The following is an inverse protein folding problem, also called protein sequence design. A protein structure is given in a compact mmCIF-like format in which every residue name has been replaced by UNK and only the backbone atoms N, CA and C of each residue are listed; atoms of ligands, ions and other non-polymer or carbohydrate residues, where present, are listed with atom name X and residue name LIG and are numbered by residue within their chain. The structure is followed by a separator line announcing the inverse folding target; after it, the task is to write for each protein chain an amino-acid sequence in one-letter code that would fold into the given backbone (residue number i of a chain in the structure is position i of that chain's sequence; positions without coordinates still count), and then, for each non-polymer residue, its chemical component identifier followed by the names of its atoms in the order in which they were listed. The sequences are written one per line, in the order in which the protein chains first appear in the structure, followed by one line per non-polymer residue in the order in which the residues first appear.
data_IF_200723407363
#
_entry.id   IF_200723407363
#
_cell.length_a   1.000
_cell.length_b   1.000
_cell.length_c   1.000
_cell.angle_alpha   90.00
_cell.angle_beta   90.00
_cell.angle_gamma   90.00
#
_symmetry.space_group_name_H-M   'P 1'
#
loop_
_entity.id
_entity.type
_entity.pdbx_description
1 polymer ?
#
# COMPACT_ATOMS: atom_id res chain seq x y z
N UNK A 1 17.53 -41.40 66.03
CA UNK A 1 16.97 -39.67 65.93
C UNK A 1 17.29 -38.95 64.35
N UNK A 2 16.22 -39.37 63.63
CA UNK A 2 16.09 -39.45 62.35
C UNK A 2 16.56 -37.91 61.92
N UNK A 3 17.33 -37.47 61.02
CA UNK A 3 17.32 -36.26 60.32
C UNK A 3 16.39 -35.99 58.82
N UNK A 4 15.69 -35.43 58.81
CA UNK A 4 14.67 -35.32 57.65
C UNK A 4 15.47 -34.58 56.76
N UNK A 5 15.57 -34.75 55.56
CA UNK A 5 16.81 -34.11 54.51
C UNK A 5 15.50 -33.33 53.79
N UNK A 6 15.09 -32.07 53.85
CA UNK A 6 14.08 -31.44 52.80
C UNK A 6 14.53 -30.86 51.64
N UNK A 7 14.69 -31.48 50.76
CA UNK A 7 15.05 -31.32 49.43
C UNK A 7 13.74 -30.13 48.73
N UNK A 8 14.46 -28.78 49.11
CA UNK A 8 13.56 -27.43 48.44
C UNK A 8 13.20 -27.34 46.79
N UNK A 9 12.76 -28.30 46.29
CA UNK A 9 12.48 -28.64 44.81
C UNK A 9 11.95 -26.55 44.27
N UNK A 10 13.02 -25.70 43.72
CA UNK A 10 12.56 -24.48 43.22
C UNK A 10 12.04 -24.69 41.99
N UNK A 11 10.67 -24.30 41.91
CA UNK A 11 9.68 -24.39 40.62
C UNK A 11 9.94 -23.16 40.34
N UNK A 12 10.32 -22.55 39.22
CA UNK A 12 10.47 -21.83 38.40
C UNK A 12 9.16 -21.72 37.95
N UNK A 13 8.24 -20.72 38.07
CA UNK A 13 7.29 -20.51 37.89
C UNK A 13 6.89 -19.49 36.82
N UNK A 14 7.12 -20.31 34.93
CA UNK A 14 6.98 -19.34 34.10
C UNK A 14 5.72 -18.85 34.08
N UNK A 15 5.32 -17.71 34.54
CA UNK A 15 3.94 -16.81 34.68
C UNK A 15 3.94 -16.96 32.69
N UNK A 16 3.54 -17.36 31.75
CA UNK A 16 2.93 -17.25 31.15
C UNK A 16 1.69 -16.19 30.65
N UNK A 17 1.87 -15.29 30.84
CA UNK A 17 0.34 -14.06 30.47
C UNK A 17 -0.37 -15.02 29.31
N UNK A 18 -0.97 -16.08 30.16
CA UNK A 18 -2.52 -15.96 29.13
C UNK A 18 -3.36 -15.05 29.59
N UNK A 19 -3.16 -14.20 28.14
CA UNK A 19 -4.30 -13.27 28.08
C UNK A 19 -5.72 -14.01 28.03
N UNK A 20 -6.46 -13.48 29.23
CA UNK A 20 -7.78 -14.33 29.29
C UNK A 20 -8.74 -13.71 28.02
N UNK A 21 -8.89 -14.58 26.93
CA UNK A 21 -9.41 -14.31 25.92
C UNK A 21 -11.60 -14.54 26.78
N UNK A 22 -11.80 -13.36 26.70
CA UNK A 22 -13.31 -13.95 27.41
C UNK A 22 -13.92 -14.35 26.38
N UNK A 23 -14.35 -15.61 26.43
CA UNK A 23 -15.59 -16.28 25.73
C UNK A 23 -16.95 -16.04 25.47
N UNK A 24 -17.13 -14.73 25.03
CA UNK A 24 -18.12 -14.69 24.68
C UNK A 24 -18.65 -15.14 23.10
N UNK A 25 -19.62 -15.88 23.28
CA UNK A 25 -20.22 -16.58 22.57
C UNK A 25 -20.69 -16.20 21.44
N UNK A 26 -19.54 -15.75 19.86
CA UNK A 26 -19.57 -15.65 18.88
C UNK A 26 -19.60 -16.58 17.61
N UNK A 27 -19.93 -17.15 16.63
CA UNK A 27 -19.25 -18.09 16.12
C UNK A 27 -18.62 -16.97 14.80
N UNK A 28 -17.49 -16.21 14.97
CA UNK A 28 -16.58 -15.64 14.00
C UNK A 28 -16.33 -16.92 12.58
N UNK A 29 -16.36 -16.82 11.42
CA UNK A 29 -16.02 -17.30 10.62
C UNK A 29 -14.32 -17.43 10.48
N UNK A 30 -13.83 -18.21 10.35
CA UNK A 30 -12.41 -17.72 10.04
C UNK A 30 -11.53 -17.37 9.52
N UNK A 31 -12.51 -16.51 8.46
CA UNK A 31 -12.59 -15.20 7.32
C UNK A 31 -12.14 -13.78 7.93
N UNK A 32 -12.28 -13.66 9.41
CA UNK A 32 -12.35 -12.21 9.88
C UNK A 32 -10.85 -12.51 10.79
N UNK A 33 -10.18 -13.12 10.45
CA UNK A 33 -8.93 -13.20 10.86
C UNK A 33 -7.92 -12.78 9.65
N UNK A 34 -8.47 -12.77 8.33
CA UNK A 34 -7.65 -12.82 7.29
C UNK A 34 -7.60 -11.40 7.07
N UNK A 35 -8.42 -9.98 7.45
CA UNK A 35 -8.01 -8.87 7.89
C UNK A 35 -8.55 -8.24 8.94
N UNK A 36 -8.38 -7.07 9.03
CA UNK A 36 -8.70 -6.44 10.85
C UNK A 36 -9.35 -5.23 10.08
N UNK A 37 -10.40 -4.62 9.97
CA UNK A 37 -11.25 -3.27 10.53
C UNK A 37 -10.37 -2.43 11.42
N UNK A 38 -10.13 -1.00 10.91
CA UNK A 38 -9.45 -0.35 12.10
C UNK A 38 -10.19 1.24 11.97
N UNK A 39 -10.09 1.87 13.03
CA UNK A 39 -10.36 3.40 12.42
C UNK A 39 -9.79 3.93 11.55
N UNK A 40 -9.00 5.51 11.83
CA UNK A 40 -8.82 6.30 11.58
C UNK A 40 -7.19 6.53 11.91
N UNK A 41 -7.47 5.91 13.57
CA UNK A 41 -5.89 5.91 14.23
C UNK A 41 -5.46 4.24 14.40
N UNK A 42 -5.73 3.71 13.43
CA UNK A 42 -5.06 2.27 13.26
C UNK A 42 -5.85 1.31 14.74
N UNK A 43 -6.55 1.67 15.48
CA UNK A 43 -7.38 0.69 16.11
C UNK A 43 -8.55 -0.27 15.63
N UNK A 44 -8.42 -1.81 16.21
CA UNK A 44 -9.24 -2.26 15.47
C UNK A 44 -10.89 -1.60 15.96
N UNK A 45 -11.75 -2.10 15.04
CA UNK A 45 -13.15 -1.21 14.87
C UNK A 45 -13.77 -1.57 13.52
N UNK A 46 -14.99 -2.47 14.20
CA UNK A 46 -15.76 -3.16 13.15
C UNK A 46 -16.73 -2.28 11.99
N UNK A 47 -16.74 -0.99 12.76
CA UNK A 47 -17.24 0.08 11.78
C UNK A 47 -16.26 1.35 11.47
N UNK A 48 -14.98 0.93 11.33
CA UNK A 48 -14.23 1.54 10.80
C UNK A 48 -13.91 1.72 9.59
N UNK A 49 -13.57 2.88 9.19
CA UNK A 49 -13.11 3.21 7.42
C UNK A 49 -12.40 2.68 6.76
N UNK A 50 -11.13 2.04 7.28
CA UNK A 50 -9.87 1.26 7.11
C UNK A 50 -9.75 -0.68 7.13
N UNK A 51 -9.00 -1.15 6.51
CA UNK A 51 -8.74 -2.44 6.66
C UNK A 51 -7.22 -2.80 6.33
N UNK A 52 -6.68 -3.42 7.50
CA UNK A 52 -5.35 -3.96 7.35
C UNK A 52 -5.51 -5.47 6.27
N UNK A 53 -4.76 -5.38 4.86
CA UNK A 53 -4.89 -6.68 4.59
C UNK A 53 -3.66 -6.84 3.77
N UNK A 54 -3.19 -7.92 3.58
CA UNK A 54 -1.72 -7.90 3.13
C UNK A 54 -0.54 -7.38 4.09
N UNK A 55 0.49 -7.43 3.02
CA UNK A 55 1.45 -6.77 3.55
C UNK A 55 2.56 -6.60 2.37
N UNK A 56 4.06 -5.40 2.91
CA UNK A 56 4.80 -5.26 1.77
C UNK A 56 5.55 -4.46 3.00
N UNK A 57 6.82 -4.12 1.92
CA UNK A 57 7.85 -2.99 2.88
C UNK A 57 7.34 -2.01 3.01
N UNK A 58 7.32 -1.02 4.26
CA UNK A 58 6.92 0.25 4.49
C UNK A 58 8.42 1.12 5.12
N UNK A 59 8.33 0.99 6.73
CA UNK A 59 8.73 1.53 7.05
C UNK A 59 10.40 1.05 7.62
N UNK A 60 11.18 2.25 7.86
CA UNK A 60 12.58 1.89 8.06
C UNK A 60 12.70 0.82 9.09
N UNK A 61 13.73 0.40 9.15
CA UNK A 61 14.22 -0.41 10.10
C UNK A 61 14.63 0.49 11.77
N UNK A 62 13.68 -0.05 12.62
CA UNK A 62 14.19 0.81 13.84
C UNK A 62 15.50 0.55 14.50
N UNK A 63 15.76 1.60 14.92
CA UNK A 63 17.32 1.83 15.82
C UNK A 63 17.23 1.10 17.12
N UNK A 64 18.28 -0.34 17.02
CA UNK A 64 18.31 -1.16 17.54
C UNK A 64 17.81 -2.59 17.44
N UNK A 65 17.07 -2.57 16.56
CA UNK A 65 16.68 -3.90 15.29
C UNK A 65 17.75 -3.87 15.13
N UNK A 66 17.97 -5.79 14.89
CA UNK A 66 19.53 -6.07 14.16
C UNK A 66 18.60 -7.61 13.68
N UNK A 67 19.16 -7.83 12.41
CA UNK A 67 19.04 -8.93 11.55
C UNK A 67 19.53 -10.29 12.67
N UNK A 68 18.11 -10.97 12.45
CA UNK A 68 18.84 -12.51 13.31
C UNK A 68 20.11 -13.40 12.50
N UNK A 69 19.60 -13.73 11.28
CA UNK A 69 20.28 -14.67 10.28
C UNK A 69 20.62 -13.68 9.04
N UNK A 70 21.39 -13.80 8.16
CA UNK A 70 21.58 -13.72 7.06
C UNK A 70 20.66 -14.51 5.72
N UNK A 71 20.09 -15.35 6.06
CA UNK A 71 19.09 -16.31 5.67
C UNK A 71 17.65 -15.56 5.71
N UNK A 72 17.29 -15.49 4.19
CA UNK A 72 16.10 -14.80 3.26
C UNK A 72 15.29 -15.94 3.40
N UNK A 73 13.80 -15.36 3.80
CA UNK A 73 12.42 -16.25 3.41
C UNK A 73 12.46 -16.49 2.04
N UNK A 74 10.77 -17.30 1.64
CA UNK A 74 10.47 -17.46 0.14
C UNK A 74 10.59 -16.29 -0.70
N UNK A 75 10.16 -15.09 0.22
CA UNK A 75 9.97 -14.03 -0.60
C UNK A 75 11.05 -12.83 -1.17
N UNK A 76 12.69 -13.52 -0.30
CA UNK A 76 13.57 -12.75 0.21
C UNK A 76 13.59 -11.70 1.09
N UNK A 77 12.43 -11.76 2.66
CA UNK A 77 12.95 -10.94 3.47
C UNK A 77 14.14 -12.16 4.41
N UNK A 78 14.42 -10.79 5.43
CA UNK A 78 14.90 -11.63 6.46
C UNK A 78 14.19 -11.29 7.65
N UNK A 79 14.63 -12.26 8.76
CA UNK A 79 14.05 -11.94 10.53
C UNK A 79 14.68 -11.13 11.28
N UNK A 80 14.04 -10.07 11.72
CA UNK A 80 14.61 -9.15 13.06
C UNK A 80 14.69 -9.93 14.36
N UNK A 81 15.32 -9.41 15.23
CA UNK A 81 15.48 -9.38 16.55
C UNK A 81 14.29 -9.15 17.13
N UNK A 82 13.47 -8.12 16.34
CA UNK A 82 12.11 -7.87 17.11
C UNK A 82 10.62 -8.48 16.69
N UNK A 83 10.96 -10.24 15.68
CA UNK A 83 10.26 -10.13 15.21
C UNK A 83 10.03 -10.44 13.46
N UNK A 84 9.93 -9.64 13.08
CA UNK A 84 9.45 -8.77 11.80
C UNK A 84 10.19 -9.31 11.08
N UNK A 85 9.63 -8.89 9.91
CA UNK A 85 10.42 -9.53 8.57
C UNK A 85 10.67 -8.24 7.78
N UNK A 86 12.13 -8.22 7.00
CA UNK A 86 12.57 -6.96 6.78
C UNK A 86 13.16 -7.15 5.31
N UNK A 87 12.62 -6.16 4.37
CA UNK A 87 13.20 -6.20 2.78
C UNK A 87 14.55 -5.49 3.03
N UNK A 88 15.49 -5.99 2.12
CA UNK A 88 16.51 -5.07 1.58
C UNK A 88 16.90 -4.44 0.82
N UNK A 89 17.10 -2.84 0.38
CA UNK A 89 17.29 -2.42 -0.62
C UNK A 89 18.77 -1.54 -0.50
N UNK A 90 19.41 -1.89 -1.56
CA UNK A 90 19.79 -0.46 -1.95
C UNK A 90 19.67 1.08 -2.49
N UNK A 91 19.58 2.31 -1.36
CA UNK A 91 18.58 3.01 -1.75
C UNK A 91 19.04 4.15 -3.58
N UNK A 92 17.84 4.31 -3.91
CA UNK A 92 18.19 5.45 -5.47
C UNK A 92 16.99 6.28 -4.97
N UNK A 93 17.47 7.16 -4.26
CA UNK A 93 16.50 7.86 -3.92
C UNK A 93 16.67 8.93 -4.93
N UNK A 94 15.01 9.63 -5.01
CA UNK A 94 14.77 10.84 -6.82
C UNK A 94 16.12 11.91 -6.93
N UNK A 95 16.58 11.98 -5.74
CA UNK A 95 17.54 13.09 -5.05
C UNK A 95 17.46 13.73 -3.95
N UNK A 96 18.75 14.61 -4.14
CA UNK A 96 19.19 15.23 -2.57
C UNK A 96 18.23 16.03 -2.27
N UNK A 97 18.09 15.83 -0.61
CA UNK A 97 17.06 16.52 0.13
C UNK A 97 16.06 15.20 0.54
N UNK A 98 16.10 14.22 0.16
CA UNK A 98 14.89 12.86 0.52
C UNK A 98 15.20 12.58 1.93
N UNK A 99 14.45 12.46 2.72
CA UNK A 99 14.29 11.95 4.03
C UNK A 99 13.53 10.90 4.66
N UNK A 100 13.35 9.83 5.46
CA UNK A 100 12.40 8.96 5.52
C UNK A 100 11.82 9.79 6.55
N UNK A 101 10.31 9.16 7.03
CA UNK A 101 9.61 9.44 7.72
C UNK A 101 9.80 10.39 9.29
N UNK A 102 10.82 9.46 9.71
CA UNK A 102 11.79 9.96 10.94
C UNK A 102 12.68 11.04 10.69
N UNK A 103 12.90 11.96 9.77
CA UNK A 103 13.77 12.61 9.27
C UNK A 103 14.63 12.30 9.20
N UNK A 104 15.22 11.20 9.07
CA UNK A 104 16.43 10.75 8.60
C UNK A 104 17.09 11.00 7.06
N UNK A 105 18.01 11.43 6.94
CA UNK A 105 18.51 11.69 5.49
C UNK A 105 18.59 10.11 4.88
N UNK A 106 18.03 10.69 3.63
CA UNK A 106 18.39 8.72 2.38
C UNK A 106 19.62 9.11 1.86
N UNK A 107 20.31 8.23 2.18
CA UNK A 107 21.61 8.29 1.18
C UNK A 107 21.72 7.60 0.16
N UNK A 108 22.12 7.94 -0.82
CA UNK A 108 21.98 7.43 -2.66
C UNK A 108 23.08 6.08 -2.38
N UNK A 109 23.01 4.71 -2.57
CA UNK A 109 24.05 3.73 -3.01
C UNK A 109 23.75 2.70 -1.24
N UNK A 110 23.20 3.31 -0.32
CA UNK A 110 23.25 2.79 1.12
C UNK A 110 22.29 1.77 1.65
N UNK A 111 22.70 0.54 1.83
CA UNK A 111 21.97 -0.28 2.52
C UNK A 111 21.04 0.10 3.50
N UNK A 112 19.31 -0.26 3.42
CA UNK A 112 18.33 -0.15 4.53
C UNK A 112 17.81 -1.60 3.90
N UNK A 113 17.24 -1.64 5.30
CA UNK A 113 15.92 -2.76 5.48
C UNK A 113 14.66 -1.87 5.71
N UNK A 114 13.47 -2.51 5.68
CA UNK A 114 12.97 -1.85 5.89
C UNK A 114 11.64 -2.99 5.81
N UNK A 115 10.47 -2.63 7.49
CA UNK A 115 9.57 -3.40 7.65
C UNK A 115 8.82 -3.53 7.14
N UNK A 116 8.39 -5.25 6.66
CA UNK A 116 7.13 -5.86 6.13
C UNK A 116 5.95 -5.47 7.15
N UNK A 117 5.02 -5.19 6.65
CA UNK A 117 3.58 -4.64 7.64
C UNK A 117 2.55 -4.84 6.66
N UNK A 118 1.48 -5.20 7.67
CA UNK A 118 0.21 -4.75 7.15
C UNK A 118 0.06 -3.40 6.04
N UNK A 119 -0.89 -3.52 4.74
CA UNK A 119 -1.29 -2.63 3.87
C UNK A 119 -2.24 -2.15 4.55
N UNK A 120 -2.63 -0.63 4.74
CA UNK A 120 -3.40 -0.12 4.67
C UNK A 120 -4.61 0.22 4.09
N UNK A 121 -6.03 0.12 3.94
CA UNK A 121 -6.30 0.11 3.30
C UNK A 121 -8.08 0.73 3.25
N UNK A 122 -8.13 1.81 2.51
CA UNK A 122 -9.56 2.96 2.94
C UNK A 122 -10.74 2.20 2.58
N UNK A 123 -11.60 2.31 3.06
CA UNK A 123 -12.64 1.74 2.41
C UNK A 123 -13.44 2.52 1.49
N UNK A 124 -13.61 2.45 0.31
CA UNK A 124 -14.37 3.55 -0.89
C UNK A 124 -15.60 3.38 -1.13
N UNK A 125 -16.11 2.04 -1.21
CA UNK A 125 -17.46 1.23 -0.85
C UNK A 125 -17.46 -0.14 -0.29
N UNK A 126 -18.69 -0.09 0.38
CA UNK A 126 -19.14 -1.40 0.76
C UNK A 126 -20.43 -1.80 0.05
N UNK A 127 -20.53 -2.66 -0.32
CA UNK A 127 -21.49 -3.26 -1.56
C UNK A 127 -22.02 -4.77 -1.24
N UNK A 128 -22.98 -5.37 -0.70
CA UNK A 128 -23.30 -6.85 -0.96
C UNK A 128 -22.14 -7.53 -0.79
N UNK A 129 -21.59 -8.04 0.48
CA UNK A 129 -20.92 -8.53 0.30
C UNK A 129 -19.23 -8.43 -0.25
N UNK A 130 -19.38 -6.98 -0.38
CA UNK A 130 -18.00 -6.74 -1.26
C UNK A 130 -17.11 -5.67 -1.02
N UNK A 131 -16.18 -5.23 -0.31
CA UNK A 131 -15.38 -4.26 -0.03
C UNK A 131 -14.41 -3.85 -1.27
N UNK A 132 -15.14 -2.16 -1.75
CA UNK A 132 -13.71 -1.49 -2.86
C UNK A 132 -12.93 -0.84 -1.72
N UNK A 133 -11.58 -1.04 -2.13
CA UNK A 133 -10.54 -0.73 -1.49
C UNK A 133 -9.22 -0.39 -2.14
N UNK A 134 -8.66 0.68 -1.78
CA UNK A 134 -7.61 1.81 -2.01
C UNK A 134 -6.73 2.08 -0.93
N UNK A 135 -5.42 1.85 -1.45
CA UNK A 135 -4.44 1.45 -0.59
C UNK A 135 -4.19 3.17 0.21
N UNK A 136 -3.78 3.17 1.36
CA UNK A 136 -3.67 4.38 1.79
C UNK A 136 -2.42 5.44 1.70
N UNK A 137 -1.37 5.04 1.39
CA UNK A 137 0.06 5.65 1.11
C UNK A 137 0.54 5.12 -0.32
N UNK A 138 1.22 5.31 -0.79
CA UNK A 138 2.61 5.11 -1.84
C UNK A 138 2.94 4.12 -1.62
N UNK A 139 3.13 2.72 -1.89
CA UNK A 139 4.17 1.84 -1.33
C UNK A 139 5.18 1.12 -2.66
N UNK A 140 5.08 1.90 -3.24
CA UNK A 140 6.00 1.62 -4.47
C UNK A 140 6.13 3.13 -5.24
N UNK A 141 7.09 2.57 -6.21
CA UNK A 141 6.98 3.36 -7.53
C UNK A 141 7.41 2.49 -8.75
N UNK A 142 7.23 2.82 -9.54
CA UNK A 142 6.88 2.01 -11.00
C UNK A 142 6.59 2.92 -12.50
N UNK A 143 7.30 2.44 -13.67
CA UNK A 143 6.77 2.77 -14.45
C UNK A 143 5.42 2.29 -15.10
N UNK A 144 4.64 3.18 -15.95
CA UNK A 144 3.35 3.00 -16.11
C UNK A 144 3.32 2.24 -17.23
N UNK A 145 4.50 2.44 -18.16
CA UNK A 145 5.01 1.65 -19.49
C UNK A 145 6.53 1.74 -19.50
N UNK A 146 7.21 0.88 -19.89
CA UNK A 146 8.72 1.30 -20.31
C UNK A 146 8.53 2.10 -21.54
N UNK A 147 7.93 1.48 -22.58
CA UNK A 147 7.34 2.51 -23.99
C UNK A 147 6.50 3.48 -24.09
N UNK A 148 6.39 4.99 -24.16
CA UNK A 148 5.98 5.55 -24.70
C UNK A 148 4.47 5.23 -24.76
N UNK A 149 3.49 4.23 -24.06
CA UNK A 149 2.31 4.00 -24.31
C UNK A 149 1.72 4.04 -23.32
N UNK A 150 0.68 4.69 -23.00
CA UNK A 150 -0.14 4.82 -21.75
C UNK A 150 -1.76 4.04 -22.07
N UNK A 151 -1.86 2.91 -23.05
CA UNK A 151 -2.60 1.82 -22.60
C UNK A 151 -2.64 0.96 -21.44
N UNK A 152 -3.64 1.28 -20.93
CA UNK A 152 -3.37 0.55 -19.59
C UNK A 152 -3.22 -1.29 -19.70
N UNK A 153 -4.37 -1.66 -20.63
CA UNK A 153 -4.49 -2.98 -21.09
C UNK A 153 -3.55 -3.81 -21.04
N UNK A 154 -2.43 -3.56 -21.36
CA UNK A 154 -0.88 -3.67 -22.24
C UNK A 154 0.11 -3.14 -21.32
N UNK A 155 -0.08 -2.48 -19.94
CA UNK A 155 1.11 -1.29 -19.57
C UNK A 155 1.49 -2.42 -18.55
N UNK A 156 3.03 -2.07 -18.61
CA UNK A 156 3.92 -3.06 -17.77
C UNK A 156 3.46 -2.74 -15.50
N UNK A 157 2.72 -1.86 -15.73
CA UNK A 157 2.44 -1.34 -14.43
C UNK A 157 0.85 -2.31 -13.74
N UNK A 158 0.09 -2.68 -15.06
CA UNK A 158 -1.00 -3.28 -15.06
C UNK A 158 0.00 -5.04 -14.47
N UNK A 159 0.60 -5.24 -15.41
CA UNK A 159 1.52 -6.35 -15.59
C UNK A 159 2.02 -6.69 -13.94
N UNK A 160 2.73 -6.04 -13.64
CA UNK A 160 3.06 -5.48 -11.87
C UNK A 160 1.98 -5.75 -10.93
N UNK A 161 1.20 -4.82 -10.86
CA UNK A 161 -0.13 -5.19 -10.21
C UNK A 161 -0.84 -6.47 -9.32
N UNK A 162 -0.77 -7.34 -10.64
CA UNK A 162 -1.48 -8.78 -10.74
C UNK A 162 -0.51 -9.66 -10.70
N UNK A 163 0.63 -10.15 -10.77
CA UNK A 163 1.84 -10.78 -11.11
C UNK A 163 2.65 -10.77 -10.12
N UNK A 164 3.73 -9.74 -9.66
CA UNK A 164 4.68 -9.34 -8.92
C UNK A 164 3.97 -8.98 -7.41
N UNK A 165 3.23 -7.82 -7.32
CA UNK A 165 2.43 -7.42 -6.08
C UNK A 165 1.64 -8.13 -5.49
N UNK A 166 0.57 -8.94 -6.67
CA UNK A 166 -0.40 -9.77 -5.92
C UNK A 166 0.47 -10.86 -5.37
N UNK A 167 1.32 -11.29 -5.66
CA UNK A 167 2.02 -12.84 -5.42
C UNK A 167 2.93 -12.29 -3.96
N UNK A 168 3.19 -11.05 -3.97
CA UNK A 168 4.02 -10.78 -2.79
C UNK A 168 3.37 -10.33 -1.91
N UNK A 169 2.48 -9.64 -1.75
CA UNK A 169 1.62 -8.53 -0.66
C UNK A 169 0.53 -9.72 -0.16
N UNK A 170 -0.02 -11.03 -0.57
CA UNK A 170 -0.89 -11.39 -0.40
C UNK A 170 -0.89 -12.95 -0.25
N UNK A 171 -1.38 -13.55 1.22
CA UNK A 171 -0.94 -14.87 1.16
C UNK A 171 -1.94 -16.20 0.63
N UNK A 172 -1.76 -17.17 0.64
CA UNK A 172 -3.11 -17.87 -0.10
C UNK A 172 -4.64 -17.79 0.40
N UNK A 173 -4.78 -17.44 1.40
CA UNK A 173 -6.16 -17.62 2.10
C UNK A 173 -6.58 -15.84 1.47
N UNK A 174 -6.02 -15.27 1.89
CA UNK A 174 -5.97 -13.60 1.51
C UNK A 174 -6.12 -13.57 -0.03
N UNK A 175 -5.69 -14.40 -1.08
CA UNK A 175 -6.04 -14.32 -2.10
C UNK A 175 -7.36 -14.78 -2.82
N UNK A 176 -7.90 -15.52 -2.08
CA UNK A 176 -8.96 -16.30 -1.88
C UNK A 176 -10.57 -15.26 -1.96
N UNK A 177 -9.70 -13.94 -1.09
CA UNK A 177 -11.34 -12.86 -0.57
C UNK A 177 -10.89 -12.06 -2.15
N UNK A 178 -9.82 -12.03 -2.71
CA UNK A 178 -9.51 -11.19 -3.80
C UNK A 178 -10.43 -11.53 -5.22
N UNK A 179 -11.26 -10.45 -5.57
CA UNK A 179 -12.04 -10.66 -6.46
C UNK A 179 -11.33 -10.07 -7.74
N UNK A 180 -11.75 -10.85 -8.84
CA UNK A 180 -11.25 -10.35 -10.35
C UNK A 180 -12.64 -9.54 -10.73
N UNK A 181 -12.27 -8.44 -10.69
CA UNK A 181 -13.20 -7.49 -11.79
C UNK A 181 -12.82 -7.04 -12.55
N UNK A 182 -14.07 -6.83 -13.58
CA UNK A 182 -14.23 -5.75 -14.23
C UNK A 182 -13.97 -4.51 -14.50
N UNK A 183 -12.71 -4.31 -14.95
CA UNK A 183 -12.49 -2.74 -14.65
C UNK A 183 -12.61 -1.38 -15.97
N UNK A 184 -13.04 -0.68 -15.93
CA UNK A 184 -13.40 -0.20 -17.18
C UNK A 184 -12.49 1.32 -17.68
N UNK A 185 -12.05 0.84 -19.05
CA UNK A 185 -11.37 1.91 -19.36
C UNK A 185 -11.32 2.78 -20.58
N UNK A 186 -13.13 2.60 -20.36
CA UNK A 186 -13.29 3.80 -21.90
C UNK A 186 -13.13 5.19 -21.23
N UNK A 187 -13.58 5.77 -22.62
CA UNK A 187 -13.47 7.13 -22.79
C UNK A 187 -14.24 8.03 -21.10
N UNK A 188 -15.41 7.55 -20.72
CA UNK A 188 -15.93 8.50 -19.71
C UNK A 188 -15.41 8.18 -18.72
N UNK A 189 -14.06 7.39 -18.68
CA UNK A 189 -13.33 6.63 -17.56
C UNK A 189 -12.45 7.79 -17.35
N UNK A 190 -12.04 8.75 -18.49
CA UNK A 190 -10.99 9.15 -18.12
C UNK A 190 -10.84 10.99 -17.95
N UNK A 191 -12.28 11.38 -17.87
CA UNK A 191 -12.75 12.61 -17.68
C UNK A 191 -12.47 13.67 -18.96
N UNK A 192 -12.50 12.95 -19.83
CA UNK A 192 -12.74 13.61 -21.21
C UNK A 192 -14.03 12.92 -22.11
N UNK A 193 -14.50 13.85 -22.45
CA UNK A 193 -15.97 13.36 -23.26
C UNK A 193 -15.52 12.02 -24.36
N UNK A 194 -14.51 12.80 -25.13
CA UNK A 194 -13.48 11.84 -26.06
C UNK A 194 -12.48 11.55 -25.70
N UNK A 195 -12.03 9.97 -25.55
CA UNK A 195 -10.59 10.21 -25.70
C UNK A 195 -9.57 9.02 -26.67
N UNK A 196 -8.74 9.61 -27.75
CA UNK A 196 -8.19 8.53 -28.41
C UNK A 196 -7.52 7.55 -28.58
N UNK A 197 -6.48 7.34 -26.91
CA UNK A 197 -6.12 6.93 -25.87
C UNK A 197 -6.68 6.22 -25.16
N UNK A 198 -8.37 6.03 -25.14
CA UNK A 198 -8.94 5.27 -24.49
C UNK A 198 -8.85 3.82 -24.80
N UNK A 199 -9.15 2.71 -23.71
CA UNK A 199 -8.97 1.24 -24.74
C UNK A 199 -10.19 0.21 -23.76
N UNK A 200 -9.89 -0.73 -24.24
CA UNK A 200 -10.94 -2.36 -23.88
C UNK A 200 -10.94 -2.28 -22.38
N UNK A 201 -11.87 -2.49 -21.51
CA UNK A 201 -11.91 -3.02 -20.35
C UNK A 201 -11.34 -4.32 -20.28
N UNK A 202 -10.60 -4.35 -18.48
CA UNK A 202 -9.75 -5.35 -18.77
C UNK A 202 -10.14 -6.39 -17.44
N UNK A 203 -9.68 -7.45 -16.69
CA UNK A 203 -10.40 -8.06 -15.76
C UNK A 203 -9.15 -8.32 -14.62
N UNK A 204 -8.90 -7.51 -13.62
CA UNK A 204 -8.13 -7.40 -13.23
C UNK A 204 -7.96 -7.73 -11.37
N UNK A 205 -7.65 -8.15 -10.52
CA UNK A 205 -7.41 -8.52 -9.34
C UNK A 205 -6.66 -6.92 -8.48
N UNK A 206 -5.73 -6.55 -8.84
CA UNK A 206 -5.60 -5.30 -8.22
C UNK A 206 -4.89 -4.39 -9.32
N UNK A 207 -5.80 -3.08 -9.50
CA UNK A 207 -5.71 -2.26 -10.20
C UNK A 207 -5.40 -0.25 -10.00
N UNK A 208 -5.04 0.28 -11.10
CA UNK A 208 -5.35 2.18 -10.41
C UNK A 208 -6.34 2.27 -10.39
N UNK A 209 -7.07 3.06 -9.42
CA UNK A 209 -7.91 4.28 -10.00
C UNK A 209 -8.41 4.53 -11.40
N UNK A 210 -9.38 5.16 -12.10
CA UNK A 210 -9.28 5.89 -12.97
C UNK A 210 -9.80 7.18 -12.45
N UNK A 211 -9.50 8.31 -13.80
CA UNK A 211 -10.05 9.76 -13.48
C UNK A 211 -11.45 9.90 -12.70
N UNK A 212 -12.42 9.10 -13.67
CA UNK A 212 -13.73 8.93 -12.83
C UNK A 212 -14.34 8.28 -10.92
N UNK A 213 -13.14 7.47 -10.95
CA UNK A 213 -13.47 6.88 -9.53
C UNK A 213 -12.91 7.45 -8.87
N UNK A 214 -11.59 8.48 -9.43
CA UNK A 214 -10.57 9.23 -8.17
C UNK A 214 -11.77 10.61 -7.97
N UNK A 215 -12.57 10.94 -8.56
CA UNK A 215 -13.24 12.22 -8.54
C UNK A 215 -14.87 11.74 -8.31
N UNK A 216 -14.81 10.88 -7.82
CA UNK A 216 -16.14 9.98 -7.19
C UNK A 216 -16.74 10.45 -6.06
N UNK A 217 -17.79 11.26 -5.79
CA UNK A 217 -18.12 12.08 -4.38
C UNK A 217 -18.37 10.64 -3.45
N UNK A 218 -19.08 9.88 -3.98
CA UNK A 218 -19.57 8.70 -3.41
C UNK A 218 -18.67 7.94 -2.54
N UNK A 219 -17.45 7.98 -3.10
CA UNK A 219 -16.14 7.22 -2.70
C UNK A 219 -15.64 8.52 -1.81
N UNK A 220 -16.12 9.59 -1.14
CA UNK A 220 -15.48 10.52 -0.50
C UNK A 220 -14.50 11.45 -1.01
N UNK A 221 -14.08 11.73 -2.26
CA UNK A 221 -13.61 12.53 -3.39
C UNK A 221 -14.05 13.64 -3.13
N UNK A 222 -13.08 14.78 -3.82
CA UNK A 222 -14.33 16.00 -4.70
C UNK A 222 -14.50 15.83 -6.15
N UNK A 223 -15.70 16.04 -6.16
CA UNK A 223 -16.18 15.81 -7.76
C UNK A 223 -14.95 16.97 -8.47
N UNK A 224 -14.73 17.87 -7.97
CA UNK A 224 -13.01 18.84 -8.51
C UNK A 224 -12.19 18.28 -8.16
N UNK A 225 -11.85 17.52 -10.07
CA UNK A 225 -10.62 17.57 -9.95
C UNK A 225 -9.43 18.29 -9.76
N UNK A 226 -9.71 19.91 -9.98
CA UNK A 226 -8.75 20.53 -9.52
C UNK A 226 -8.73 20.69 -8.20
N UNK A 227 -9.18 20.59 -6.98
CA UNK A 227 -9.40 20.65 -5.69
C UNK A 227 -8.57 20.22 -4.99
N UNK A 228 -7.71 20.77 -4.11
CA UNK A 228 -6.67 20.36 -3.50
C UNK A 228 -7.21 19.47 -2.18
N UNK A 229 -7.57 18.48 -3.16
CA UNK A 229 -8.65 16.84 -2.08
C UNK A 229 -7.61 16.37 -0.98
N UNK A 230 -7.80 16.94 0.49
CA UNK A 230 -7.21 15.67 1.31
C UNK A 230 -7.22 14.20 1.28
N UNK A 231 -8.80 13.83 0.92
CA UNK A 231 -9.22 12.60 0.86
C UNK A 231 -8.40 11.50 -0.48
N UNK A 232 -7.69 12.70 -1.74
CA UNK A 232 -6.29 12.01 -2.42
C UNK A 232 -5.11 12.00 -2.53
N UNK A 233 -5.02 13.56 -1.04
CA UNK A 233 -3.78 13.00 -0.40
C UNK A 233 -3.18 11.42 -0.15
N UNK A 234 -1.76 10.90 -0.11
CA UNK A 234 -1.00 9.88 -0.37
C UNK A 234 0.20 10.37 0.14
N UNK A 235 0.59 10.14 1.38
CA UNK A 235 2.09 10.15 1.68
C UNK A 235 2.99 8.62 1.25
N UNK A 236 3.97 8.77 0.94
CA UNK A 236 5.50 8.32 0.40
C UNK A 236 5.59 6.89 1.79
N UNK A 237 5.50 5.60 1.25
CA UNK A 237 6.11 5.19 2.33
C UNK A 237 8.04 5.35 2.68
N UNK A 238 8.34 5.10 3.46
CA UNK A 238 10.11 4.83 3.85
C UNK A 238 10.73 4.20 2.41
N UNK A 239 10.30 2.87 2.02
CA UNK A 239 10.65 2.32 1.23
C UNK A 239 10.36 2.67 -0.18
N UNK A 240 9.21 2.79 -0.56
CA UNK A 240 9.22 4.49 -1.66
C UNK A 240 9.84 5.17 -1.97
N UNK A 241 10.12 6.34 -0.51
CA UNK A 241 10.89 6.78 -0.62
C UNK A 241 12.64 6.79 -1.23
N UNK A 242 12.99 5.29 -0.51
CA UNK A 242 14.58 5.23 -0.41
C UNK A 242 14.82 4.40 -2.05
N UNK A 243 13.42 3.87 -2.56
CA UNK A 243 12.97 3.23 -4.07
C UNK A 243 13.33 4.18 -5.35
N UNK A 244 13.40 5.52 -4.91
CA UNK A 244 13.04 6.67 -5.36
C UNK A 244 11.56 7.19 -6.42
N UNK A 245 10.38 6.89 -5.48
CA UNK A 245 9.07 7.74 -5.57
C UNK A 245 9.58 9.56 -5.50
N UNK A 246 8.85 9.68 -6.27
CA UNK A 246 8.59 11.42 -6.14
C UNK A 246 7.79 11.71 -5.09
N UNK A 247 8.17 13.01 -4.15
CA UNK A 247 7.71 13.30 -2.87
C UNK A 247 7.93 14.65 -2.71
N UNK A 248 6.68 15.39 -2.27
CA UNK A 248 7.11 16.86 -1.64
C UNK A 248 7.90 17.28 -0.80
N UNK A 249 8.84 17.75 -0.69
CA UNK A 249 10.15 17.96 -0.09
C UNK A 249 10.58 19.44 0.33
N UNK A 250 9.76 20.90 -0.53
CA UNK A 250 9.95 21.95 -0.43
C UNK A 250 9.10 22.68 0.27
N UNK A 251 9.75 23.48 1.47
CA UNK A 251 9.46 24.08 2.27
C UNK A 251 8.29 25.10 2.46
N UNK A 252 8.38 25.65 1.00
CA UNK A 252 7.01 26.95 0.28
C UNK A 252 5.91 25.67 0.68
N UNK A 253 5.52 24.40 0.64
CA UNK A 253 5.01 23.46 0.68
C UNK A 253 4.55 22.89 1.95
N UNK A 254 5.55 23.29 2.99
CA UNK A 254 5.25 22.44 4.22
C UNK A 254 4.10 21.46 4.99
N UNK A 255 2.90 21.71 4.10
CA UNK A 255 1.42 21.19 4.51
C UNK A 255 1.34 19.72 4.03
N UNK A 256 2.48 19.74 2.60
CA UNK A 256 2.19 18.50 1.63
C UNK A 256 3.71 18.45 1.62
N UNK A 257 4.83 17.89 2.96
CA UNK A 257 5.50 17.43 2.87
C UNK A 257 5.44 15.80 2.92
N UNK A 258 6.01 15.20 2.29
CA UNK A 258 6.00 13.83 2.19
C UNK A 258 5.15 13.23 1.61
N UNK A 259 3.83 13.89 0.68
CA UNK A 259 3.19 13.16 0.16
C UNK A 259 3.69 13.21 -1.66
N UNK A 260 3.32 12.52 -2.40
CA UNK A 260 3.63 12.15 -3.61
C UNK A 260 2.96 11.75 -4.22
N UNK A 261 3.66 12.05 -5.74
CA UNK A 261 2.89 12.42 -6.98
C UNK A 261 2.32 10.73 -7.26
N UNK A 262 1.37 10.12 -7.47
CA UNK A 262 0.91 9.04 -7.82
C UNK A 262 -0.22 8.73 -8.83
N UNK A 263 -0.13 7.47 -9.88
CA UNK A 263 -0.23 7.54 -11.36
C UNK A 263 -2.16 7.07 -10.93
N UNK A 264 -2.76 6.98 -11.96
CA UNK A 264 -4.44 6.52 -12.30
C UNK A 264 -4.08 5.66 -13.24
N UNK A 265 -4.88 5.02 -13.81
CA UNK A 265 -5.11 4.34 -14.94
C UNK A 265 -5.57 5.00 -16.55
N UNK A 266 -6.07 5.99 -16.14
CA UNK A 266 -6.64 6.83 -17.32
C UNK A 266 -5.36 7.67 -18.04
N UNK A 267 -5.40 7.46 -19.37
CA UNK A 267 -4.53 7.47 -20.00
C UNK A 267 -5.11 9.14 -20.08
N UNK A 268 -4.00 10.34 -20.63
CA UNK A 268 -4.21 11.60 -21.04
C UNK A 268 -4.64 11.66 -22.30
N UNK A 269 -5.12 12.76 -23.00
CA UNK A 269 -5.54 12.71 -24.13
C UNK A 269 -4.34 13.51 -24.80
N UNK A 270 -3.67 14.16 -24.31
CA UNK A 270 -2.59 14.63 -25.12
C UNK A 270 -1.22 14.14 -25.84
N UNK A 271 -1.37 12.79 -25.71
CA UNK A 271 -0.67 12.07 -26.44
C UNK A 271 -0.30 10.82 -25.46
N UNK A 272 -0.08 9.39 -26.49
CA UNK A 272 0.61 8.49 -25.54
C UNK A 272 2.07 8.42 -24.98
N UNK A 273 1.86 9.47 -24.33
CA UNK A 273 3.63 9.37 -23.66
C UNK A 273 2.71 9.59 -22.38
N UNK A 274 1.95 10.18 -21.56
CA UNK A 274 1.00 10.13 -20.65
C UNK A 274 0.10 9.83 -20.13
N UNK A 275 -0.17 9.83 -18.68
CA UNK A 275 -1.25 9.19 -17.92
C UNK A 275 -1.49 10.17 -17.45
N UNK A 276 -2.94 10.07 -16.67
CA UNK A 276 -3.23 11.01 -15.58
C UNK A 276 -2.73 10.40 -14.40
N UNK A 277 -2.56 11.29 -13.41
CA UNK A 277 -1.84 11.24 -12.09
C UNK A 277 -2.65 12.33 -10.73
N UNK A 278 -2.44 12.00 -9.53
CA UNK A 278 -2.57 12.77 -8.58
C UNK A 278 -1.61 13.28 -7.84
N UNK A 279 -1.62 15.12 -7.49
CA UNK A 279 -0.13 15.37 -7.08
C UNK A 279 -0.12 15.33 -5.31
N UNK A 280 0.55 15.73 -5.30
CA UNK A 280 0.82 15.85 -3.41
C UNK A 280 0.04 16.86 -2.91
N UNK A 281 -0.83 17.25 -3.61
CA UNK A 281 -1.72 18.34 -2.64
C UNK A 281 -3.40 17.90 -3.00
N UNK A 282 -3.27 16.53 -4.07
CA UNK A 282 -4.52 15.75 -3.88
C UNK A 282 -5.52 16.66 -4.97
N UNK A 283 -4.86 16.88 -6.00
CA UNK A 283 -5.17 17.89 -7.06
C UNK A 283 -4.95 16.94 -8.49
N UNK A 284 -5.85 16.77 -9.36
CA UNK A 284 -5.84 15.74 -10.24
C UNK A 284 -5.29 16.08 -11.54
N UNK A 285 -3.73 16.10 -11.59
CA UNK A 285 -2.95 16.46 -12.79
C UNK A 285 -3.49 15.91 -14.59
N UNK A 286 -3.30 16.66 -15.56
CA UNK A 286 -3.45 16.16 -16.58
C UNK A 286 -2.69 15.54 -17.48
N UNK A 287 -1.43 14.97 -17.06
CA UNK A 287 -0.39 14.03 -17.18
C UNK A 287 0.78 13.92 -16.52
N UNK A 288 1.29 12.58 -16.41
CA UNK A 288 2.25 12.76 -16.09
C UNK A 288 3.27 11.63 -17.20
N UNK A 289 4.86 11.63 -16.94
CA UNK A 289 5.31 10.38 -18.13
C UNK A 289 5.23 9.22 -17.56
N UNK A 290 4.36 8.30 -18.42
CA UNK A 290 4.31 6.73 -18.31
C UNK A 290 5.95 6.14 -18.40
N UNK A 291 6.71 6.32 -18.91
CA UNK A 291 8.01 5.82 -18.52
C UNK A 291 8.61 6.59 -17.37
N UNK A 292 8.58 7.36 -16.45
CA UNK A 292 9.11 7.80 -15.35
C UNK A 292 9.07 6.71 -14.32
N UNK A 293 9.95 6.40 -13.06
CA UNK A 293 10.47 5.16 -11.97
C UNK A 293 10.05 5.83 -10.98
N UNK A 294 9.59 7.32 -11.40
CA UNK A 294 9.84 8.30 -9.56
C UNK A 294 7.48 8.15 -9.44
N UNK A 295 6.84 7.59 -10.75
CA UNK A 295 5.56 7.39 -10.30
C UNK A 295 5.43 7.06 -9.24
N UNK A 296 4.26 7.28 -7.84
CA UNK A 296 3.78 6.55 -6.93
C UNK A 296 2.57 6.00 -7.54
N UNK A 297 2.41 4.41 -7.05
CA UNK A 297 1.64 3.41 -7.13
C UNK A 297 1.00 3.24 -5.65
N UNK A 298 -0.34 3.58 -5.94
CA UNK A 298 -1.66 3.21 -5.04
C UNK A 298 -2.69 2.38 -5.65
N UNK A 299 -2.15 1.17 -4.97
CA UNK A 299 -2.98 0.09 -5.70
C UNK A 299 -4.45 0.16 -5.02
N UNK A 300 -5.51 -0.22 -5.92
CA UNK A 300 -7.33 -0.48 -5.57
C UNK A 300 -7.14 -2.07 -5.73
N UNK A 301 -8.23 -2.66 -5.04
CA UNK A 301 -8.75 -4.04 -4.92
C UNK A 301 -10.19 -4.06 -4.52
N UNK A 302 -11.38 -5.00 -5.39
CA UNK A 302 -11.99 -5.42 -4.02
C UNK A 302 -12.31 -6.91 -3.61
N UNK A 303 -12.25 -6.88 -2.12
CA UNK A 303 -12.64 -8.60 -1.95
C UNK A 303 -13.90 -8.66 -1.46
N UNK A 304 -13.89 -10.07 -1.24
CA UNK A 304 -15.63 -10.48 -0.71
C UNK A 304 -15.93 -10.61 0.61
N UNK A 305 -16.24 -10.17 1.82
CA UNK A 305 -16.49 -10.16 2.89
C UNK A 305 -18.23 -10.59 3.03
N UNK A 306 -18.49 -11.76 4.34
CA UNK A 306 -19.52 -12.48 4.70
C UNK A 306 -19.45 -11.70 5.96
#
# INVERSE_FOLDING_TARGET
MKKLLAVLLALVLCLSFLAACDQGKGGGNDKDALYTRVDADGKQDADGDYILFGECPQTLMANGVTLTSREQDENGYYLGSDGARYAEVFADPRGEGYTFSTGGAIADGTQYFFKVEPIRWRILAEEKGSLFLLCDSIIANQKYNATPSNNYAESDIRAWLNEEFYNTAFDALQKELILTVTVQNGASTTGYETNDYATDDTNDKVFLLSYEEATTAAYGFSADATAFDPARRKTVSDYARATGAWMVTSDLLEMHHGNGWWLLRSPSNIGAFGARGIDGAGAVGNSTIVSLTENGVVPALQIRFE
#
